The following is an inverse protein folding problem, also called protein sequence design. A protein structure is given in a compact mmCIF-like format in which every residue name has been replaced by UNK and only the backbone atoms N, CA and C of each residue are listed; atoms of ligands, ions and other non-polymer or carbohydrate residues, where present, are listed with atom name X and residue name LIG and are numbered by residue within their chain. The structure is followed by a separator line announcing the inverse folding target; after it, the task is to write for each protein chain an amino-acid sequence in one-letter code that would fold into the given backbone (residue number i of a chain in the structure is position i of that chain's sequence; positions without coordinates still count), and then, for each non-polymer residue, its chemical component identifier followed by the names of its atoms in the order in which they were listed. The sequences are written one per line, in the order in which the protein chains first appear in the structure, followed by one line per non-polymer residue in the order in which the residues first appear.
data_IF_765785125689
#
_entry.id   IF_765785125689
#
_cell.length_a   1.000
_cell.length_b   1.000
_cell.length_c   1.000
_cell.angle_alpha   90.00
_cell.angle_beta   90.00
_cell.angle_gamma   90.00
#
_symmetry.space_group_name_H-M   'P 1'
#
loop_
_entity.id
_entity.type
_entity.pdbx_description
1 polymer ?
#
# COMPACT_ATOMS: atom_id res chain seq x y z
N UNK A 1 -6.54 18.05 32.14
CA UNK A 1 -7.51 16.76 30.70
C UNK A 1 -5.50 15.85 30.44
N UNK A 2 -6.12 14.57 30.36
CA UNK A 2 -4.79 13.65 30.53
C UNK A 2 -5.73 13.15 28.58
N UNK A 3 -4.00 13.18 27.80
CA UNK A 3 -4.73 12.40 26.32
C UNK A 3 -3.83 11.21 26.61
N UNK A 4 -4.06 10.40 25.77
CA UNK A 4 -3.90 9.00 25.46
C UNK A 4 -3.98 8.83 23.96
N UNK A 5 -1.96 8.68 23.58
CA UNK A 5 -1.93 8.45 22.54
C UNK A 5 -1.10 7.40 22.21
N UNK A 6 -1.87 6.39 22.35
CA UNK A 6 -1.26 4.94 22.24
C UNK A 6 -0.88 4.27 20.72
N UNK A 7 -1.27 5.51 19.20
CA UNK A 7 -1.08 5.05 18.30
C UNK A 7 0.13 5.31 17.92
N UNK A 8 1.63 4.13 17.84
CA UNK A 8 2.62 4.20 17.80
C UNK A 8 2.73 5.05 16.18
N UNK A 9 1.46 5.61 15.19
CA UNK A 9 1.49 6.10 14.31
C UNK A 9 1.63 7.58 14.32
N UNK A 10 2.50 8.51 15.08
CA UNK A 10 2.32 9.73 15.20
C UNK A 10 3.39 10.26 15.80
N UNK A 11 4.13 11.23 15.39
CA UNK A 11 5.46 11.66 15.68
C UNK A 11 5.62 12.63 17.02
N UNK A 12 3.89 13.07 17.49
CA UNK A 12 3.68 13.59 18.49
C UNK A 12 4.51 13.44 20.03
N UNK A 13 5.55 13.40 19.97
CA UNK A 13 6.57 13.08 21.52
C UNK A 13 6.63 14.38 21.97
N UNK A 14 5.79 14.54 23.30
CA UNK A 14 6.16 15.65 23.94
C UNK A 14 6.50 15.72 24.72
N UNK A 15 8.07 15.92 24.57
CA UNK A 15 9.57 16.34 25.17
C UNK A 15 9.45 17.22 26.36
N UNK A 16 9.73 16.40 27.89
CA UNK A 16 9.35 16.80 28.94
C UNK A 16 10.35 18.23 29.14
N UNK A 17 9.79 19.09 29.66
CA UNK A 17 10.46 20.52 29.45
C UNK A 17 11.15 21.48 28.07
N UNK A 18 10.94 20.93 27.35
CA UNK A 18 10.95 21.31 25.54
C UNK A 18 10.20 22.63 25.14
N UNK A 19 8.74 22.85 26.05
CA UNK A 19 8.52 24.51 26.17
C UNK A 19 8.66 25.20 26.99
N UNK A 20 9.92 25.33 27.62
CA UNK A 20 10.38 26.29 28.82
C UNK A 20 9.60 26.01 29.74
N UNK A 21 8.40 25.61 30.21
CA UNK A 21 7.70 25.43 31.50
C UNK A 21 8.27 24.95 32.71
N UNK A 22 9.52 24.31 32.27
CA UNK A 22 10.19 23.26 33.38
C UNK A 22 11.31 23.74 33.75
N UNK A 23 11.92 24.46 33.63
CA UNK A 23 13.38 25.15 33.67
C UNK A 23 14.38 24.83 34.82
N UNK A 24 13.58 24.76 35.83
CA UNK A 24 14.00 24.68 37.01
C UNK A 24 14.19 22.95 37.68
N UNK A 25 13.88 22.26 36.62
CA UNK A 25 13.54 20.73 36.84
C UNK A 25 14.98 20.12 35.92
N UNK A 26 15.83 19.19 36.87
CA UNK A 26 17.12 19.00 36.27
C UNK A 26 16.81 17.73 35.15
N UNK A 27 15.33 16.96 35.15
CA UNK A 27 15.10 16.36 34.29
C UNK A 27 14.29 16.92 33.12
N UNK A 28 14.27 18.10 32.62
CA UNK A 28 13.74 18.83 31.76
C UNK A 28 15.34 18.99 30.83
N UNK A 29 14.54 18.88 29.74
CA UNK A 29 15.25 18.33 27.86
C UNK A 29 15.97 19.88 28.00
N UNK A 30 15.87 20.73 28.46
CA UNK A 30 17.29 22.27 28.56
C UNK A 30 18.32 21.84 29.60
N UNK A 31 18.17 21.45 30.51
CA UNK A 31 18.92 21.02 31.24
C UNK A 31 19.70 19.63 31.49
N UNK A 32 19.41 18.96 30.23
CA UNK A 32 20.23 17.56 29.95
C UNK A 32 21.55 18.24 29.30
N UNK A 33 22.29 17.22 29.56
CA UNK A 33 23.37 17.18 28.31
C UNK A 33 23.14 17.32 26.80
N UNK A 34 24.25 17.79 26.23
CA UNK A 34 24.05 18.07 24.85
C UNK A 34 23.46 16.06 24.02
N UNK A 35 24.54 15.41 24.82
CA UNK A 35 24.69 14.00 24.57
C UNK A 35 23.23 13.51 24.82
N UNK A 36 22.31 13.79 25.60
CA UNK A 36 21.32 13.54 25.86
C UNK A 36 20.19 13.84 25.15
N UNK A 37 19.82 15.14 24.93
CA UNK A 37 19.31 15.77 23.70
C UNK A 37 19.26 15.27 22.48
N UNK A 38 20.47 15.32 22.09
CA UNK A 38 21.09 14.55 20.95
C UNK A 38 20.55 13.07 21.03
N UNK A 39 20.11 12.17 21.34
CA UNK A 39 20.02 10.76 21.79
C UNK A 39 18.67 11.23 21.30
N UNK A 40 17.91 11.75 22.17
CA UNK A 40 16.48 12.24 22.21
C UNK A 40 15.85 12.28 20.78
N UNK A 41 16.47 13.15 20.21
CA UNK A 41 16.33 13.33 18.85
C UNK A 41 16.10 12.42 17.83
N UNK A 42 17.38 11.68 17.62
CA UNK A 42 17.59 10.56 16.71
C UNK A 42 17.18 9.37 17.41
N UNK A 43 16.31 9.42 18.37
CA UNK A 43 15.34 8.24 18.91
C UNK A 43 13.82 8.39 18.02
N UNK A 44 13.34 9.42 17.83
CA UNK A 44 12.55 10.32 17.14
C UNK A 44 12.61 9.52 15.76
N UNK A 45 13.39 9.86 15.07
CA UNK A 45 13.68 9.67 13.37
C UNK A 45 14.14 8.36 13.63
N UNK A 46 14.69 7.41 14.14
CA UNK A 46 14.73 6.19 14.27
C UNK A 46 13.47 5.42 14.54
N UNK A 47 12.73 5.70 15.52
CA UNK A 47 10.96 5.25 15.16
C UNK A 47 10.96 5.26 14.03
N UNK A 48 10.84 6.35 13.02
CA UNK A 48 9.61 6.06 12.26
C UNK A 48 10.40 5.28 10.80
N UNK A 49 12.29 5.70 10.74
CA UNK A 49 12.59 4.46 10.06
C UNK A 49 12.21 2.93 11.05
N UNK A 50 12.01 2.34 12.16
CA UNK A 50 11.38 1.35 12.35
C UNK A 50 10.25 0.82 12.40
N UNK A 51 9.43 1.89 12.12
CA UNK A 51 7.87 1.74 11.87
C UNK A 51 7.82 1.80 10.55
N UNK A 52 8.11 2.48 9.55
CA UNK A 52 8.53 1.73 7.94
C UNK A 52 8.50 0.52 7.43
N UNK A 53 9.95 0.41 8.21
CA UNK A 53 10.78 -1.00 7.98
C UNK A 53 9.78 -2.10 8.51
N UNK A 54 8.85 -2.20 9.60
CA UNK A 54 7.82 -3.12 10.26
C UNK A 54 6.52 -2.91 9.04
N UNK A 55 6.01 -2.06 8.78
CA UNK A 55 5.11 -1.81 8.05
C UNK A 55 5.30 -2.49 6.95
N UNK A 56 6.46 -2.26 6.31
CA UNK A 56 6.56 -2.65 4.72
C UNK A 56 6.86 -3.98 4.66
N UNK A 57 7.79 -4.62 5.70
CA UNK A 57 7.83 -5.88 6.07
C UNK A 57 6.50 -6.43 6.20
N UNK A 58 5.50 -5.92 6.85
CA UNK A 58 4.26 -7.06 7.06
C UNK A 58 3.68 -6.85 5.88
N UNK A 59 3.28 -5.54 5.01
CA UNK A 59 2.78 -5.76 3.79
C UNK A 59 3.44 -6.86 2.82
N UNK A 60 4.73 -6.58 2.59
CA UNK A 60 5.27 -7.59 2.11
C UNK A 60 4.90 -9.20 2.17
N UNK A 61 4.88 -9.36 3.75
CA UNK A 61 4.47 -10.83 4.02
C UNK A 61 3.10 -10.93 3.86
N UNK A 62 1.90 -10.10 3.96
CA UNK A 62 0.53 -10.86 3.48
C UNK A 62 0.07 -10.78 2.25
N UNK A 63 0.96 -9.78 1.58
CA UNK A 63 1.01 -10.00 -0.13
C UNK A 63 -0.02 -8.39 -0.36
N UNK A 64 0.78 -7.69 -1.56
CA UNK A 64 0.06 -6.49 -2.36
C UNK A 64 -0.31 -7.36 -3.53
N UNK A 65 -1.25 -7.05 -4.90
CA UNK A 65 -1.36 -7.12 -5.48
C UNK A 65 -0.67 -6.02 -6.36
N UNK A 66 0.17 -6.87 -7.28
CA UNK A 66 1.24 -6.66 -8.29
C UNK A 66 1.06 -6.69 -9.19
N UNK A 67 1.79 -6.36 -10.23
CA UNK A 67 1.27 -6.56 -11.74
C UNK A 67 1.98 -7.78 -12.04
N UNK A 68 1.87 -8.67 -13.14
CA UNK A 68 2.33 -10.25 -13.23
C UNK A 68 3.38 -9.33 -14.09
N UNK A 69 4.94 -9.41 -14.30
CA UNK A 69 5.76 -9.46 -15.29
C UNK A 69 6.49 -10.64 -15.33
N UNK A 70 7.53 -10.72 -16.58
CA UNK A 70 8.14 -11.66 -16.56
C UNK A 70 9.22 -11.59 -15.62
N UNK A 71 9.43 -10.51 -14.82
CA UNK A 71 10.40 -10.76 -13.72
C UNK A 71 9.96 -11.32 -12.23
N UNK A 72 8.81 -11.14 -12.16
CA UNK A 72 8.04 -12.07 -10.84
C UNK A 72 6.93 -13.24 -11.20
N UNK A 73 6.61 -13.57 -12.66
CA UNK A 73 5.79 -14.54 -12.82
C UNK A 73 6.18 -15.40 -12.05
N UNK A 74 7.57 -16.48 -12.30
CA UNK A 74 8.06 -17.27 -11.52
C UNK A 74 7.53 -17.07 -9.61
N UNK A 75 7.37 -15.81 -8.93
CA UNK A 75 7.20 -16.24 -7.98
C UNK A 75 5.36 -15.27 -7.52
N UNK A 76 5.13 -15.20 -8.56
CA UNK A 76 3.34 -14.59 -8.52
C UNK A 76 2.54 -15.80 -8.13
N UNK A 77 1.33 -15.37 -7.13
CA UNK A 77 0.12 -16.61 -6.33
C UNK A 77 -1.02 -15.84 -6.69
N UNK A 78 -2.04 -16.69 -6.99
CA UNK A 78 -3.30 -16.43 -7.29
C UNK A 78 -3.18 -14.83 -8.33
N UNK A 79 -2.53 -15.60 -9.54
CA UNK A 79 -2.83 -14.88 -10.62
C UNK A 79 -3.72 -14.23 -11.30
N UNK A 80 -4.38 -12.83 -11.25
CA UNK A 80 -6.44 -13.10 -11.45
C UNK A 80 -5.86 -11.96 -13.01
N UNK A 81 -7.21 -12.18 -13.87
CA UNK A 81 -7.29 -10.83 -15.05
C UNK A 81 -7.79 -10.03 -14.60
N UNK A 82 -7.28 -8.64 -14.13
CA UNK A 82 -7.41 -7.76 -13.47
C UNK A 82 -7.81 -6.44 -14.38
N UNK A 83 -8.99 -5.94 -15.01
CA UNK A 83 -9.37 -4.89 -15.57
C UNK A 83 -8.75 -3.30 -14.60
N UNK A 84 -7.66 -3.15 -15.15
CA UNK A 84 -7.21 -1.87 -14.35
C UNK A 84 -7.71 -0.49 -15.34
N UNK A 85 -8.13 -0.63 -16.44
CA UNK A 85 -8.81 0.84 -16.69
C UNK A 85 -9.82 0.74 -17.91
N UNK A 86 -10.67 1.15 -18.19
CA UNK A 86 -12.03 1.45 -18.78
C UNK A 86 -12.35 2.51 -19.92
N UNK A 87 -11.68 2.50 -21.20
CA UNK A 87 -11.97 3.84 -21.88
C UNK A 87 -13.37 4.15 -22.23
N UNK A 88 -13.35 5.22 -21.90
CA UNK A 88 -14.62 6.25 -21.84
C UNK A 88 -15.78 5.83 -22.93
N UNK A 89 -14.95 5.44 -24.12
CA UNK A 89 -15.92 5.62 -24.87
C UNK A 89 -16.25 4.18 -26.08
N UNK A 90 -15.83 3.29 -25.11
CA UNK A 90 -15.81 1.97 -25.53
C UNK A 90 -17.65 1.13 -24.96
N UNK A 91 -17.92 -0.10 -25.54
CA UNK A 91 -18.87 -0.29 -25.45
C UNK A 91 -18.58 -1.25 -24.35
N UNK A 92 -17.49 -1.32 -23.21
CA UNK A 92 -17.35 -1.28 -21.87
C UNK A 92 -17.50 -1.43 -20.85
N UNK A 93 -17.64 0.50 -21.33
CA UNK A 93 -18.17 1.13 -20.30
C UNK A 93 -19.19 1.05 -18.89
N UNK A 94 -20.02 1.06 -19.61
CA UNK A 94 -21.77 0.64 -18.61
C UNK A 94 -21.28 -0.92 -18.32
N UNK A 95 -20.39 -1.45 -18.50
CA UNK A 95 -20.31 -3.34 -18.95
C UNK A 95 -19.69 -3.66 -17.09
N UNK A 96 -18.18 -3.20 -17.48
CA UNK A 96 -17.19 -3.34 -17.07
C UNK A 96 -16.77 -1.72 -16.06
N UNK A 97 -15.97 -2.05 -15.06
CA UNK A 97 -15.45 -1.31 -14.03
C UNK A 97 -13.96 -1.71 -13.65
N UNK A 98 -13.12 -1.12 -13.23
CA UNK A 98 -11.93 -0.74 -12.70
C UNK A 98 -11.92 -1.77 -11.75
N UNK A 99 -11.22 -2.73 -11.39
CA UNK A 99 -11.17 -3.57 -10.44
C UNK A 99 -11.45 -5.02 -10.43
N UNK A 100 -12.81 -5.02 -11.71
CA UNK A 100 -13.59 -6.12 -12.14
C UNK A 100 -11.88 -7.54 -11.99
N UNK A 101 -12.04 -8.66 -11.99
CA UNK A 101 -12.00 -9.46 -12.17
C UNK A 101 -12.06 -10.54 -13.46
N UNK A 102 -11.45 -10.65 -14.05
CA UNK A 102 -11.86 -11.84 -15.40
C UNK A 102 -12.16 -12.82 -15.30
N UNK A 103 -13.19 -13.85 -14.89
CA UNK A 103 -13.10 -15.41 -14.50
C UNK A 103 -13.50 -15.43 -15.78
N UNK A 104 -13.90 -15.83 -16.85
CA UNK A 104 -14.23 -16.34 -17.85
C UNK A 104 -14.77 -15.42 -19.22
N UNK A 105 -14.70 -15.66 -20.03
CA UNK A 105 -14.91 -14.47 -21.51
C UNK A 105 -15.52 -16.12 -22.28
N UNK A 106 -17.13 -15.69 -22.56
CA UNK A 106 -17.79 -16.66 -23.33
C UNK A 106 -17.72 -18.40 -23.03
N UNK A 107 -17.97 -18.60 -21.88
CA UNK A 107 -17.79 -19.60 -20.58
C UNK A 107 -16.38 -20.30 -20.90
N UNK A 108 -15.19 -19.64 -21.49
CA UNK A 108 -13.58 -19.92 -21.60
C UNK A 108 -13.19 -19.53 -20.49
N UNK A 109 -12.10 -19.71 -19.68
CA UNK A 109 -11.45 -19.57 -18.51
C UNK A 109 -9.73 -19.40 -19.38
N UNK A 110 -8.87 -18.23 -19.05
CA UNK A 110 -7.81 -18.06 -19.93
C UNK A 110 -7.08 -17.83 -18.38
N UNK A 111 -5.96 -18.08 -18.52
CA UNK A 111 -4.67 -18.39 -17.44
C UNK A 111 -3.69 -16.75 -17.65
N UNK A 112 -3.86 -16.45 -19.06
CA UNK A 112 -2.51 -14.86 -19.81
C UNK A 112 -3.79 -13.68 -19.80
N UNK A 113 -3.39 -12.78 -19.60
CA UNK A 113 -4.18 -11.44 -20.36
C UNK A 113 -3.83 -11.74 -21.76
N UNK A 114 -2.48 -11.81 -22.30
CA UNK A 114 -2.14 -12.69 -23.98
C UNK A 114 -3.40 -13.09 -24.65
N UNK A 115 -3.82 -14.71 -23.88
CA UNK A 115 -4.67 -14.98 -24.38
C UNK A 115 -6.03 -14.42 -24.73
N UNK A 116 -6.92 -13.65 -23.48
CA UNK A 116 -7.75 -13.07 -23.40
C UNK A 116 -8.05 -12.07 -24.91
N UNK A 117 -6.49 -11.28 -24.83
CA UNK A 117 -6.58 -10.02 -26.04
C UNK A 117 -6.95 -10.76 -27.21
N UNK A 118 -6.26 -11.84 -27.50
CA UNK A 118 -6.18 -12.52 -28.74
C UNK A 118 -7.36 -12.71 -29.30
N UNK A 119 -8.13 -13.50 -28.26
CA UNK A 119 -9.46 -14.31 -28.07
C UNK A 119 -10.44 -12.72 -28.37
N UNK A 120 -10.45 -11.86 -27.92
CA UNK A 120 -11.20 -10.26 -27.80
C UNK A 120 -10.91 -10.12 -29.46
N UNK A 121 -9.67 -10.04 -29.90
CA UNK A 121 -9.32 -9.41 -31.09
C UNK A 121 -10.05 -10.28 -32.04
N UNK A 122 -9.54 -12.07 -32.27
CA UNK A 122 -10.56 -12.80 -33.08
C UNK A 122 -11.98 -12.76 -33.26
N UNK A 123 -12.88 -11.72 -32.36
CA UNK A 123 -14.05 -12.17 -32.24
C UNK A 123 -14.54 -10.74 -32.06
N UNK A 124 -13.83 -10.14 -33.15
CA UNK A 124 -14.00 -8.33 -33.17
C UNK A 124 -15.30 -8.14 -33.85
N UNK A 125 -16.16 -7.33 -33.19
CA UNK A 125 -17.27 -7.48 -33.72
C UNK A 125 -18.59 -8.16 -33.38
N UNK A 126 -18.26 -9.04 -32.88
CA UNK A 126 -19.68 -9.68 -32.23
C UNK A 126 -19.63 -9.75 -30.82
N UNK A 127 -20.47 -10.11 -30.29
CA UNK A 127 -20.93 -9.55 -28.87
C UNK A 127 -20.09 -10.88 -27.96
N UNK A 128 -19.93 -10.88 -26.99
CA UNK A 128 -18.84 -11.29 -25.87
C UNK A 128 -19.93 -11.26 -24.71
N UNK A 129 -19.55 -12.35 -23.84
CA UNK A 129 -20.10 -12.24 -22.76
C UNK A 129 -18.44 -12.31 -21.70
N UNK A 130 -19.08 -11.03 -21.02
CA UNK A 130 -17.63 -11.19 -19.49
C UNK A 130 -18.35 -12.33 -17.87
N UNK A 131 -17.78 -13.04 -17.52
CA UNK A 131 -17.86 -13.30 -15.93
C UNK A 131 -16.84 -12.59 -15.64
N UNK A 132 -17.18 -11.75 -14.04
CA UNK A 132 -16.29 -10.52 -13.58
C UNK A 132 -16.87 -10.76 -12.19
#
# INVERSE_FOLDING_TARGET
MYSINWIPLGGFVKIFGEDGDKNNDPKSFFNQSLKVRGKIIIAGVAMNLLAASLIISLAAMIGLPEVVTEENQGIATEQKIQIMTVAENSPAKPILKVGDVISEVDDQSFNQEQEVVTYLQSRGGQEVKFDV
#
